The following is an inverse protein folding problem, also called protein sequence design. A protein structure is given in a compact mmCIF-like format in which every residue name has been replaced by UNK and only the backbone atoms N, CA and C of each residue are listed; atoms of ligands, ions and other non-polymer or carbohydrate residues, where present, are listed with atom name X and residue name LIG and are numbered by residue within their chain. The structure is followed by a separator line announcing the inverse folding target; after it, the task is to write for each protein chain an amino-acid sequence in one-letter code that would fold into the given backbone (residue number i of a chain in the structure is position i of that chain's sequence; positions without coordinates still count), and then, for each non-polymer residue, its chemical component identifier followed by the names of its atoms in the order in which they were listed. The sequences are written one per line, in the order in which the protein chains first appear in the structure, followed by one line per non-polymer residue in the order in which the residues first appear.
data_IF_223902610057
#
_entry.id   IF_223902610057
#
_cell.length_a   1.000
_cell.length_b   1.000
_cell.length_c   1.000
_cell.angle_alpha   90.00
_cell.angle_beta   90.00
_cell.angle_gamma   90.00
#
_symmetry.space_group_name_H-M   'P 1'
#
loop_
_entity.id
_entity.type
_entity.pdbx_description
1 polymer ?
#
# COMPACT_ATOMS: atom_id res chain seq x y z
N UNK A 1 5.97 -32.87 43.34
CA UNK A 1 6.19 -31.88 43.20
C UNK A 1 6.88 -31.44 41.10
N UNK A 2 5.28 -31.70 40.71
CA UNK A 2 5.74 -30.97 39.13
C UNK A 2 4.85 -30.19 38.60
N UNK A 3 5.08 -29.05 39.12
CA UNK A 3 4.51 -27.71 39.29
C UNK A 3 4.76 -26.57 38.14
N UNK A 4 6.28 -26.53 38.14
CA UNK A 4 7.00 -25.73 37.62
C UNK A 4 7.41 -25.57 35.97
N UNK A 5 6.67 -27.10 35.50
CA UNK A 5 7.01 -26.62 33.78
C UNK A 5 5.16 -25.96 33.40
N UNK A 6 4.28 -26.22 33.79
CA UNK A 6 3.07 -25.42 33.28
C UNK A 6 2.93 -24.09 33.64
N UNK A 7 3.83 -23.52 34.50
CA UNK A 7 3.74 -22.26 34.36
C UNK A 7 4.36 -21.58 33.26
N UNK A 8 6.13 -22.25 32.79
CA UNK A 8 6.74 -21.70 31.95
C UNK A 8 6.47 -21.98 30.72
N UNK A 9 5.56 -22.65 30.39
CA UNK A 9 4.12 -23.11 29.07
C UNK A 9 3.40 -22.03 28.78
N UNK A 10 2.61 -21.50 29.95
CA UNK A 10 1.79 -20.88 30.49
C UNK A 10 2.23 -19.07 29.58
N UNK A 11 3.10 -18.76 30.19
CA UNK A 11 4.06 -17.61 30.41
C UNK A 11 4.50 -17.55 28.52
N UNK A 12 4.82 -18.52 27.82
CA UNK A 12 5.59 -18.64 26.53
C UNK A 12 4.23 -18.30 25.76
N UNK A 13 3.12 -18.69 26.13
CA UNK A 13 2.19 -18.75 25.17
C UNK A 13 1.60 -17.23 25.18
N UNK A 14 1.46 -16.73 25.94
CA UNK A 14 0.79 -15.28 26.13
C UNK A 14 1.86 -14.23 25.03
N UNK A 15 3.45 -14.66 25.40
CA UNK A 15 4.17 -13.60 24.91
C UNK A 15 4.09 -14.07 23.36
N UNK A 16 3.84 -14.95 22.95
CA UNK A 16 3.92 -15.61 21.30
C UNK A 16 2.30 -14.85 20.87
N UNK A 17 1.54 -14.56 21.68
CA UNK A 17 0.62 -13.67 21.23
C UNK A 17 0.35 -12.06 20.85
N UNK A 18 1.27 -12.29 21.56
CA UNK A 18 1.60 -10.08 21.67
C UNK A 18 1.98 -9.18 20.32
N UNK A 19 3.14 -11.15 19.65
CA UNK A 19 3.99 -10.89 18.45
C UNK A 19 2.80 -10.95 16.94
N UNK A 20 1.49 -11.19 16.92
CA UNK A 20 0.63 -11.17 15.18
C UNK A 20 0.42 -9.84 15.36
N UNK A 21 1.73 -9.39 14.56
CA UNK A 21 1.12 -8.11 13.58
C UNK A 21 0.03 -9.00 12.85
N UNK A 22 -0.98 -7.78 12.75
CA UNK A 22 -1.88 -8.37 12.04
C UNK A 22 -1.57 -7.16 10.97
N UNK A 23 -1.03 -7.85 9.86
CA UNK A 23 -1.32 -6.92 8.09
C UNK A 23 -1.71 -7.87 7.77
N UNK A 24 -3.34 -7.03 7.95
CA UNK A 24 -4.26 -7.14 6.74
C UNK A 24 -3.89 -6.50 5.48
N UNK A 25 -3.74 -7.38 4.17
CA UNK A 25 -3.18 -6.94 2.94
C UNK A 25 -4.56 -7.85 2.10
N UNK A 26 -5.46 -6.79 2.82
CA UNK A 26 -6.46 -6.48 1.29
C UNK A 26 -6.27 -5.22 1.12
N UNK A 27 -4.89 -5.33 0.11
CA UNK A 27 -4.21 -3.22 -0.01
C UNK A 27 -5.09 -3.45 -1.46
N UNK A 28 -6.00 -3.07 -1.62
CA UNK A 28 -6.30 -2.29 -2.92
C UNK A 28 -6.01 -1.01 -3.75
N UNK A 29 -4.62 -0.52 -2.70
CA UNK A 29 -3.69 0.51 -3.09
C UNK A 29 -2.11 -0.06 -2.97
N UNK A 30 -1.34 0.14 -3.92
CA UNK A 30 -0.02 -0.01 -3.88
C UNK A 30 1.00 1.23 -3.75
N UNK A 31 1.64 1.04 -2.84
CA UNK A 31 2.82 2.55 -2.17
C UNK A 31 3.75 2.29 -3.75
N UNK A 32 4.60 2.74 -3.96
CA UNK A 32 5.98 2.47 -4.99
C UNK A 32 6.51 3.76 -4.93
N UNK A 33 7.46 3.74 -4.70
CA UNK A 33 9.05 4.77 -4.53
C UNK A 33 10.04 4.60 -5.13
N UNK A 34 10.50 5.64 -5.78
CA UNK A 34 11.73 5.51 -6.46
C UNK A 34 12.65 6.64 -5.55
N UNK A 35 14.15 5.64 -4.79
CA UNK A 35 14.72 6.31 -4.20
C UNK A 35 15.82 6.67 -4.96
N UNK A 36 16.41 7.54 -4.28
CA UNK A 36 18.01 8.48 -5.41
C UNK A 36 18.00 8.74 -6.36
N UNK A 37 16.41 9.07 -7.16
CA UNK A 37 16.04 9.72 -8.40
C UNK A 37 16.28 8.55 -9.36
N UNK A 38 16.32 7.06 -8.88
CA UNK A 38 16.58 5.73 -10.00
C UNK A 38 15.32 5.26 -9.76
N UNK A 39 14.90 4.29 -10.98
CA UNK A 39 13.98 3.22 -11.46
C UNK A 39 13.76 2.74 -10.36
N UNK A 40 12.81 1.80 -10.17
CA UNK A 40 11.92 1.24 -8.64
C UNK A 40 10.76 0.23 -9.69
N UNK A 41 10.49 -0.94 -9.60
CA UNK A 41 9.18 -1.85 -9.99
C UNK A 41 8.19 -2.07 -8.32
N UNK A 42 7.07 -2.24 -8.66
CA UNK A 42 6.68 -2.60 -7.39
C UNK A 42 5.79 -3.40 -8.22
N UNK A 43 5.35 -4.34 -7.44
CA UNK A 43 4.80 -5.88 -8.06
C UNK A 43 3.44 -5.23 -7.51
N UNK A 44 2.61 -5.03 -8.61
CA UNK A 44 1.12 -4.29 -8.61
C UNK A 44 0.13 -5.48 -9.07
N UNK A 45 -0.33 -6.59 -9.41
CA UNK A 45 -0.89 -7.44 -10.05
C UNK A 45 -2.39 -7.58 -9.72
N UNK A 46 -2.92 -7.18 -8.60
CA UNK A 46 -3.84 -6.90 -8.07
C UNK A 46 -4.55 -5.80 -8.75
N UNK A 47 -3.80 -4.94 -9.33
CA UNK A 47 -4.63 -3.61 -9.91
C UNK A 47 -5.08 -3.66 -11.38
N UNK A 48 -5.62 -3.20 -11.74
CA UNK A 48 -6.40 -3.31 -13.30
C UNK A 48 -6.03 -1.75 -14.11
N UNK A 49 -6.08 -1.21 -13.54
CA UNK A 49 -5.98 0.24 -14.58
C UNK A 49 -5.50 1.25 -13.12
N UNK A 50 -4.06 1.22 -12.73
CA UNK A 50 -3.61 2.12 -11.67
C UNK A 50 -3.99 3.40 -11.75
N UNK A 51 -4.39 4.20 -10.61
CA UNK A 51 -4.39 5.92 -10.67
C UNK A 51 -3.09 6.67 -9.67
N UNK A 52 -2.72 7.21 -9.79
CA UNK A 52 -2.02 7.98 -8.45
C UNK A 52 -2.60 8.87 -7.74
N UNK A 53 -3.11 8.00 -6.68
CA UNK A 53 -4.27 8.42 -5.59
C UNK A 53 -3.46 9.48 -4.57
N UNK A 54 -2.44 9.36 -3.94
CA UNK A 54 -1.78 10.07 -3.55
C UNK A 54 -0.45 10.24 -3.82
N UNK A 55 0.35 11.75 -3.78
CA UNK A 55 2.22 11.72 -3.92
C UNK A 55 2.38 12.07 -2.55
N UNK A 56 3.71 11.23 -2.45
CA UNK A 56 4.50 11.22 -1.40
C UNK A 56 5.48 11.86 -1.29
N UNK A 57 6.14 12.41 -2.56
CA UNK A 57 7.43 12.83 -3.36
C UNK A 57 7.05 14.30 -3.48
N UNK A 58 8.12 15.30 -3.35
CA UNK A 58 8.14 16.57 -3.95
C UNK A 58 8.56 16.14 -5.51
N UNK A 59 9.02 15.54 -5.78
CA UNK A 59 9.33 15.09 -7.53
C UNK A 59 7.91 14.72 -8.16
N UNK A 60 7.64 15.39 -9.42
CA UNK A 60 6.23 15.37 -9.78
C UNK A 60 6.56 13.71 -10.50
N UNK A 61 4.82 12.85 -10.02
CA UNK A 61 4.40 11.85 -10.67
C UNK A 61 3.69 12.52 -11.87
N UNK A 62 4.20 11.89 -13.07
CA UNK A 62 3.70 11.88 -14.51
C UNK A 62 3.44 10.92 -15.19
N UNK A 63 2.39 10.39 -15.79
CA UNK A 63 1.99 9.02 -16.17
C UNK A 63 2.62 8.84 -17.32
N UNK A 64 3.57 7.95 -17.96
CA UNK A 64 4.17 7.07 -18.96
C UNK A 64 5.54 8.04 -19.02
N UNK A 65 5.76 9.02 -17.81
CA UNK A 65 7.15 9.77 -17.89
C UNK A 65 7.78 9.34 -16.34
N UNK A 66 7.61 9.63 -15.57
CA UNK A 66 8.00 9.17 -13.70
C UNK A 66 7.71 8.13 -13.32
N UNK A 67 6.17 7.78 -13.46
CA UNK A 67 5.54 6.28 -13.52
C UNK A 67 4.75 6.04 -14.54
N UNK A 68 4.46 4.71 -14.18
CA UNK A 68 3.50 3.47 -14.99
C UNK A 68 3.25 2.18 -14.92
N UNK A 69 2.32 1.68 -15.66
CA UNK A 69 2.08 0.61 -15.44
C UNK A 69 1.61 -0.81 -16.15
N UNK A 70 2.63 -2.06 -16.28
CA UNK A 70 2.56 -2.96 -16.99
C UNK A 70 1.18 -3.84 -16.68
N UNK A 71 0.34 -4.43 -17.51
CA UNK A 71 -0.71 -4.99 -17.53
C UNK A 71 -0.54 -6.33 -17.82
N UNK A 72 0.06 -7.21 -18.56
CA UNK A 72 1.18 -8.08 -18.91
C UNK A 72 1.78 -8.75 -17.68
N UNK A 73 2.89 -7.59 -17.48
CA UNK A 73 3.65 -8.36 -16.17
C UNK A 73 2.92 -7.75 -14.68
N UNK A 74 1.76 -7.12 -14.57
CA UNK A 74 1.79 -6.70 -13.33
C UNK A 74 2.15 -6.21 -12.43
N UNK A 75 3.20 -5.07 -13.18
CA UNK A 75 4.13 -4.26 -12.21
C UNK A 75 4.09 -3.34 -12.63
N UNK A 76 4.61 -2.19 -11.35
CA UNK A 76 4.19 -0.67 -11.32
C UNK A 76 5.81 -0.38 -11.24
N UNK A 77 5.77 1.27 -12.52
CA UNK A 77 7.49 1.57 -12.33
C UNK A 77 7.09 3.02 -11.89
N UNK A 78 7.89 3.34 -11.20
CA UNK A 78 8.36 4.63 -10.59
C UNK A 78 9.64 5.23 -11.03
N UNK A 79 9.91 6.36 -11.38
CA UNK A 79 11.69 6.95 -11.51
C UNK A 79 11.44 8.68 -11.40
N UNK A 80 12.97 8.76 -11.16
CA UNK A 80 13.13 10.43 -11.60
C UNK A 80 12.64 10.68 -9.81
N UNK A 81 12.45 10.34 -8.89
CA UNK A 81 12.27 10.80 -7.35
C UNK A 81 10.50 10.92 -7.00
N UNK A 82 9.52 10.10 -7.93
CA UNK A 82 7.94 10.02 -7.84
C UNK A 82 8.36 8.92 -7.26
N UNK A 83 6.98 9.42 -6.03
CA UNK A 83 6.57 7.96 -5.02
C UNK A 83 5.28 8.89 -5.14
N UNK A 84 4.34 7.47 -4.51
CA UNK A 84 2.80 7.64 -4.49
C UNK A 84 2.26 6.44 -4.13
N UNK A 85 1.24 6.30 -3.74
CA UNK A 85 0.24 5.62 -3.64
C UNK A 85 -1.05 5.14 -4.60
N UNK A 86 -0.86 4.21 -5.25
CA UNK A 86 -1.41 3.67 -6.33
C UNK A 86 -2.81 3.02 -6.43
N UNK A 87 -3.56 3.01 -7.05
CA UNK A 87 -4.94 2.47 -6.49
C UNK A 87 -6.13 2.43 -8.28
N UNK A 88 -6.47 1.80 -8.13
CA UNK A 88 -7.53 1.40 -9.27
C UNK A 88 -8.57 2.32 -8.39
N UNK A 89 -9.39 3.00 -9.76
CA UNK A 89 -10.28 4.08 -9.17
C UNK A 89 -11.63 3.41 -8.52
N UNK A 90 -11.88 1.93 -9.21
CA UNK A 90 -13.26 1.49 -8.85
C UNK A 90 -12.91 0.34 -7.64
N UNK A 91 -11.65 0.47 -7.37
CA UNK A 91 -11.41 -0.47 -6.14
C UNK A 91 -10.84 0.56 -4.93
N UNK A 92 -11.04 1.81 -5.02
CA UNK A 92 -10.74 2.78 -3.90
C UNK A 92 -11.85 3.16 -3.10
N UNK A 93 -13.13 3.50 -4.04
CA UNK A 93 -14.60 3.72 -4.12
C UNK A 93 -15.27 3.27 -2.56
N UNK A 94 -14.54 2.61 -2.00
CA UNK A 94 -15.26 1.48 -0.95
C UNK A 94 -14.70 2.67 0.60
N UNK A 95 -13.42 3.20 0.43
CA UNK A 95 -13.47 3.85 2.05
C UNK A 95 -13.40 5.44 1.80
N UNK A 96 -14.11 5.90 0.20
CA UNK A 96 -14.42 7.30 0.24
C UNK A 96 -15.86 7.79 0.40
N UNK A 97 -16.79 7.00 1.12
CA UNK A 97 -18.11 6.95 1.59
C UNK A 97 -18.11 8.77 1.99
N UNK A 98 -17.69 9.29 2.84
CA UNK A 98 -17.71 10.21 3.39
C UNK A 98 -16.81 11.78 2.95
N UNK A 99 -17.18 12.87 2.85
CA UNK A 99 -16.91 13.80 2.48
C UNK A 99 -16.28 14.50 0.81
N UNK A 100 -17.41 13.81 0.31
CA UNK A 100 -17.67 14.69 -1.02
C UNK A 100 -18.74 15.99 -0.89
N UNK A 101 -18.29 16.95 -0.40
CA UNK A 101 -18.68 18.35 0.35
C UNK A 101 -18.84 18.60 -1.21
N UNK A 102 -19.95 18.95 -1.88
CA UNK A 102 -20.63 19.24 -3.52
C UNK A 102 -20.43 20.76 -3.29
N UNK A 103 -19.73 21.21 -3.43
CA UNK A 103 -20.10 22.69 -3.76
C UNK A 103 -21.02 22.82 -4.68
N UNK A 104 -22.11 23.52 -4.59
CA UNK A 104 -23.40 24.22 -5.47
C UNK A 104 -22.43 25.06 -6.03
N UNK A 105 -22.92 24.79 -7.95
CA UNK A 105 -22.38 25.85 -8.65
C UNK A 105 -23.65 27.11 -8.76
N UNK A 106 -23.57 28.29 -8.49
CA UNK A 106 -23.91 29.55 -8.48
C UNK A 106 -24.76 29.62 -9.69
#
# INVERSE_FOLDING_TARGET
MKIKNYFYTSLTLILISLSISNHTFAETTVKCESKNFEYNECYAKSLKKPQLIHQSSHASCILNRTWGFNPKSGYLWVSQGCSGVFADPTGYHGRVKLEVRHKPPN
#
